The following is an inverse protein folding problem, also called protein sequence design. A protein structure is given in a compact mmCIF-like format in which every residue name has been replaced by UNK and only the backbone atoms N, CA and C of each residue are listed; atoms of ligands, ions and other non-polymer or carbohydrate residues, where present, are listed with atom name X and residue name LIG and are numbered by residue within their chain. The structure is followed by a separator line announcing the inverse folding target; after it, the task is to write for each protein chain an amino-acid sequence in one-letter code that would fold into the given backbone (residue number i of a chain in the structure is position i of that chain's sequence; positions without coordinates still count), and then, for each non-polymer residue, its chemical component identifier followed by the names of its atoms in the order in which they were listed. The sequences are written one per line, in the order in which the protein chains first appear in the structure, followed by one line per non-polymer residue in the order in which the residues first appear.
data_IF_278824671698
#
_entry.id   IF_278824671698
#
_cell.length_a   1.000
_cell.length_b   1.000
_cell.length_c   1.000
_cell.angle_alpha   90.00
_cell.angle_beta   90.00
_cell.angle_gamma   90.00
#
_symmetry.space_group_name_H-M   'P 1'
#
loop_
_entity.id
_entity.type
_entity.pdbx_description
1 polymer ?
#
# COMPACT_ATOMS: atom_id res chain seq x y z
N UNK A 1 -17.52 10.00 -0.17
CA UNK A 1 -17.80 8.70 -0.17
C UNK A 1 -18.26 7.99 0.59
N UNK A 2 -18.89 7.20 1.18
CA UNK A 2 -19.54 6.05 1.63
C UNK A 2 -19.68 5.16 2.39
N UNK A 3 -19.42 4.81 3.40
CA UNK A 3 -19.03 3.28 3.75
C UNK A 3 -20.17 2.16 3.61
N UNK A 4 -20.18 1.09 2.61
CA UNK A 4 -21.07 0.40 1.96
C UNK A 4 -22.00 -0.45 2.93
N UNK A 5 -21.04 -0.57 4.57
CA UNK A 5 -21.58 -0.98 5.20
C UNK A 5 -22.87 -0.41 6.15
N UNK A 6 -22.15 0.34 6.58
CA UNK A 6 -22.09 1.38 8.24
C UNK A 6 -23.13 2.91 7.24
N UNK A 7 -22.72 3.11 6.07
CA UNK A 7 -23.04 4.18 5.56
C UNK A 7 -22.12 5.68 6.15
N UNK A 8 -21.28 5.34 6.86
CA UNK A 8 -21.17 6.62 7.63
C UNK A 8 -19.51 7.38 6.43
N UNK A 9 -19.33 8.64 6.54
CA UNK A 9 -18.20 9.06 5.69
C UNK A 9 -16.49 9.46 6.66
N UNK A 10 -16.51 8.61 7.34
CA UNK A 10 -15.26 8.68 8.12
C UNK A 10 -14.58 6.98 7.83
N UNK A 11 -13.93 7.67 6.51
CA UNK A 11 -13.26 6.40 5.56
C UNK A 11 -11.82 6.78 5.59
N UNK A 12 -10.77 5.98 5.55
CA UNK A 12 -9.05 5.93 5.70
C UNK A 12 -8.60 5.28 4.18
N UNK A 13 -7.97 5.96 3.86
CA UNK A 13 -7.13 4.95 2.82
C UNK A 13 -6.00 3.72 3.39
N UNK A 14 -6.60 2.74 2.53
CA UNK A 14 -4.77 1.73 3.80
C UNK A 14 -3.94 1.56 2.91
N UNK A 15 -2.91 1.96 3.40
CA UNK A 15 -1.57 2.16 3.42
C UNK A 15 -0.89 0.89 3.13
N UNK A 16 -0.69 0.19 2.09
CA UNK A 16 0.03 -1.36 1.69
C UNK A 16 1.57 -1.18 1.29
N UNK A 17 2.17 -2.34 2.04
CA UNK A 17 3.92 -2.53 1.60
C UNK A 17 4.73 -1.28 2.59
N UNK A 18 5.62 -0.97 2.05
CA UNK A 18 6.91 -0.17 3.23
C UNK A 18 6.77 1.40 2.68
N UNK A 19 6.30 2.19 3.63
CA UNK A 19 6.53 3.76 3.42
C UNK A 19 7.62 4.15 2.98
N UNK A 20 7.73 4.95 2.03
CA UNK A 20 9.33 5.57 2.05
C UNK A 20 9.65 6.97 2.96
N UNK A 21 8.28 7.48 2.82
CA UNK A 21 8.37 9.01 3.59
C UNK A 21 7.31 8.57 5.14
N UNK A 22 8.18 8.46 5.94
CA UNK A 22 7.53 7.93 7.47
C UNK A 22 7.16 9.09 8.45
N UNK A 23 7.89 10.50 8.13
CA UNK A 23 6.95 11.70 8.89
C UNK A 23 5.65 11.91 8.56
N UNK A 24 6.00 12.04 7.87
CA UNK A 24 4.42 12.53 6.68
C UNK A 24 3.34 11.91 6.71
N UNK A 25 3.54 10.54 7.09
CA UNK A 25 2.49 9.51 7.49
C UNK A 25 2.31 9.21 9.14
N UNK A 26 3.23 9.66 9.86
CA UNK A 26 2.96 9.58 11.27
C UNK A 26 1.46 10.49 11.53
N UNK A 27 1.77 11.82 11.28
CA UNK A 27 0.85 12.67 11.05
C UNK A 27 -0.83 12.77 10.02
N UNK A 28 -0.43 11.75 9.15
CA UNK A 28 -1.87 11.43 8.06
C UNK A 28 -2.48 10.15 9.26
N UNK A 29 -1.64 9.21 9.95
CA UNK A 29 -1.67 7.87 10.87
C UNK A 29 -2.90 8.84 12.57
N UNK A 30 -2.38 10.23 12.45
CA UNK A 30 -2.86 10.86 13.43
C UNK A 30 -4.28 11.08 13.36
N UNK A 31 -4.00 11.70 11.92
CA UNK A 31 -5.48 12.14 11.74
C UNK A 31 -6.56 11.24 11.28
N UNK A 32 -6.11 9.85 11.05
CA UNK A 32 -7.15 9.19 10.71
C UNK A 32 -7.16 9.28 9.16
N UNK A 33 -6.31 9.32 8.35
CA UNK A 33 -6.87 9.54 6.89
C UNK A 33 -6.13 8.30 6.36
N UNK A 34 -5.20 8.32 6.86
CA UNK A 34 -4.80 6.88 6.45
C UNK A 34 -4.78 5.40 7.76
N UNK A 35 -4.49 4.27 7.19
CA UNK A 35 -4.57 3.16 8.03
C UNK A 35 -3.33 2.07 7.66
N UNK A 36 -3.11 1.51 8.41
CA UNK A 36 -1.91 0.29 7.69
C UNK A 36 -2.34 -1.05 7.98
N UNK A 37 -2.21 -1.38 6.10
CA UNK A 37 -2.84 -2.83 5.77
C UNK A 37 -2.01 -4.16 6.33
N UNK A 38 -0.65 -3.64 6.57
CA UNK A 38 0.41 -4.52 6.46
C UNK A 38 1.64 -4.67 5.29
N UNK A 39 2.67 -5.54 5.56
CA UNK A 39 3.63 -5.49 4.61
C UNK A 39 3.55 -6.14 3.42
N UNK A 40 2.75 -7.13 3.85
CA UNK A 40 2.30 -8.02 2.28
C UNK A 40 1.22 -7.67 1.65
N UNK A 41 1.61 -6.56 0.54
CA UNK A 41 1.11 -6.31 -0.65
C UNK A 41 0.55 -7.47 -1.52
N UNK A 42 -0.54 -7.93 -2.18
CA UNK A 42 -1.53 -8.80 -2.60
C UNK A 42 -2.02 -8.07 -3.99
N UNK A 43 -2.46 -9.16 -4.90
CA UNK A 43 -3.63 -8.48 -5.89
C UNK A 43 -4.69 -7.81 -5.59
N UNK A 44 -5.37 -8.31 -4.48
CA UNK A 44 -6.87 -8.45 -3.99
C UNK A 44 -6.79 -7.46 -2.82
N UNK A 45 -5.86 -6.61 -2.42
CA UNK A 45 -5.85 -5.45 -1.32
C UNK A 45 -6.94 -4.73 -1.05
N UNK A 46 -7.11 -4.31 0.00
CA UNK A 46 -8.75 -3.59 0.25
C UNK A 46 -8.20 -1.98 -0.38
N UNK A 47 -8.45 -1.07 -0.62
CA UNK A 47 -7.99 0.52 -0.94
C UNK A 47 -8.63 1.15 0.49
N UNK A 48 -9.66 0.94 1.13
CA UNK A 48 -10.18 1.78 1.86
C UNK A 48 -10.75 1.40 3.07
N UNK A 49 -10.82 1.59 4.39
CA UNK A 49 -10.98 1.35 5.52
C UNK A 49 -12.01 2.49 6.03
N UNK A 50 -13.59 2.13 6.61
CA UNK A 50 -14.33 2.26 7.66
C UNK A 50 -13.45 2.81 9.07
N UNK A 51 -13.15 4.17 9.46
CA UNK A 51 -12.68 4.37 10.57
C UNK A 51 -13.44 4.09 11.94
N UNK A 52 -14.96 3.52 11.86
CA UNK A 52 -15.96 3.76 11.97
C UNK A 52 -16.77 2.38 12.51
N UNK A 53 -16.58 1.36 11.65
CA UNK A 53 -16.87 -0.30 11.62
C UNK A 53 -15.93 -1.46 11.17
N UNK A 54 -14.67 -0.50 10.76
CA UNK A 54 -13.05 -1.28 10.34
C UNK A 54 -13.55 -2.36 8.96
N UNK A 55 -14.73 -2.32 8.46
CA UNK A 55 -15.05 -2.64 6.39
C UNK A 55 -14.24 -1.72 6.40
N UNK A 56 -13.22 -2.91 5.41
CA UNK A 56 -12.63 -2.59 4.16
C UNK A 56 -12.73 -2.81 2.61
N UNK A 57 -12.59 -2.46 1.85
CA UNK A 57 -13.20 -2.16 0.32
C UNK A 57 -12.45 -1.71 -0.80
N UNK A 58 -12.72 -1.75 -1.48
CA UNK A 58 -12.35 -1.53 -2.89
C UNK A 58 -10.78 -2.20 -3.35
N UNK A 59 -9.89 -1.85 -4.10
CA UNK A 59 -8.90 -2.45 -4.89
C UNK A 59 -7.63 -1.10 -4.79
N UNK A 60 -6.65 -1.90 -4.84
CA UNK A 60 -5.56 -0.59 -3.84
C UNK A 60 -5.08 -0.81 -5.47
N UNK A 61 -4.25 0.34 -5.68
CA UNK A 61 -3.54 0.75 -7.01
C UNK A 61 -2.13 -0.05 -7.51
N UNK A 62 -1.55 -0.57 -6.15
CA UNK A 62 -0.44 -1.33 -6.63
C UNK A 62 -1.11 -2.91 -7.36
N UNK A 63 -2.33 -3.10 -7.08
CA UNK A 63 -2.98 -4.49 -7.88
C UNK A 63 -2.97 -4.26 -9.30
N UNK A 64 -2.74 -3.00 -9.65
CA UNK A 64 -2.67 -2.92 -11.05
C UNK A 64 -1.77 -3.42 -11.79
N UNK A 65 -2.11 -4.45 -12.93
CA UNK A 65 -1.41 -5.73 -13.45
C UNK A 65 -0.44 -4.56 -14.43
N UNK A 66 -0.99 -3.67 -14.85
CA UNK A 66 -0.20 -2.84 -15.36
C UNK A 66 1.42 -1.41 -15.01
N UNK A 67 1.58 -1.76 -13.76
CA UNK A 67 2.37 -1.87 -13.03
C UNK A 67 3.85 -2.46 -12.48
N UNK A 68 3.58 -3.53 -12.83
CA UNK A 68 5.00 -4.72 -13.18
C UNK A 68 5.74 -3.72 -14.06
N UNK A 69 6.34 -2.86 -13.12
CA UNK A 69 7.66 -2.31 -13.51
C UNK A 69 8.73 -3.19 -14.27
N UNK A 70 9.04 -3.71 -15.52
CA UNK A 70 10.09 -4.30 -15.54
C UNK A 70 11.20 -4.78 -14.45
N UNK A 71 11.55 -5.58 -13.93
CA UNK A 71 12.22 -6.08 -13.31
C UNK A 71 13.06 -6.32 -14.39
N UNK A 72 14.03 -5.16 -14.77
CA UNK A 72 14.92 -5.57 -15.96
C UNK A 72 16.03 -6.57 -15.53
N UNK A 73 15.95 -7.84 -15.64
CA UNK A 73 16.69 -9.22 -15.49
C UNK A 73 17.66 -9.03 -16.68
N UNK A 74 17.26 -7.98 -17.56
CA UNK A 74 18.85 -7.55 -18.69
C UNK A 74 19.56 -6.92 -17.73
N UNK A 75 19.73 -5.78 -16.80
CA UNK A 75 20.93 -5.77 -16.06
C UNK A 75 21.14 -6.88 -14.76
N UNK A 76 21.64 -7.90 -15.67
CA UNK A 76 22.27 -8.71 -14.91
C UNK A 76 23.49 -8.55 -13.94
N UNK A 77 23.21 -8.73 -12.32
CA UNK A 77 23.80 -8.57 -11.96
C UNK A 77 25.39 -9.32 -12.03
N UNK A 78 26.83 -8.34 -12.42
CA UNK A 78 27.42 -9.12 -12.89
C UNK A 78 28.41 -10.01 -11.34
N UNK A 79 28.44 -11.17 -11.26
CA UNK A 79 28.80 -11.83 -10.41
C UNK A 79 30.01 -12.25 -10.46
N UNK A 80 31.19 -11.58 -11.07
CA UNK A 80 32.40 -11.12 -11.26
C UNK A 80 32.55 -9.60 -10.20
N UNK A 81 31.76 -8.89 -10.18
CA UNK A 81 32.01 -7.29 -9.25
C UNK A 81 31.02 -7.90 -8.46
N UNK A 82 30.52 -9.08 -7.67
CA UNK A 82 30.62 -9.37 -6.12
C UNK A 82 31.60 -9.76 -5.03
N UNK A 83 32.70 -10.38 -5.89
CA UNK A 83 33.93 -11.30 -5.46
C UNK A 83 35.19 -10.56 -5.64
N UNK A 84 35.37 -9.47 -5.85
CA UNK A 84 36.65 -8.21 -5.58
C UNK A 84 36.33 -8.01 -4.20
N UNK A 85 37.44 -8.16 -3.93
CA UNK A 85 37.61 -7.72 -2.53
C UNK A 85 39.32 -7.04 -2.07
#
# INVERSE_FOLDING_TARGET
MNCPNCSKTWIAEILWGYPEDTESLEEALEKKEIVLGGCLVTEHDPRWECNSCNHRWGHAEHNDEDKIDSFDFGQGFNIEEVYDQ
#
